data_IF_257423490734
#
_entry.id   IF_257423490734
#
_cell.length_a   1.000
_cell.length_b   1.000
_cell.length_c   1.000
_cell.angle_alpha   90.00
_cell.angle_beta   90.00
_cell.angle_gamma   90.00
#
_symmetry.space_group_name_H-M   'P 1'
#
loop_
_entity.id
_entity.type
_entity.pdbx_description
1 polymer ?
#
# COMPACT_ATOMS: atom_id res chain seq x y z
N UNK A 1 -5.26 -12.64 17.06
CA UNK A 1 -3.52 -12.32 16.75
C UNK A 1 -4.02 -11.41 15.92
N UNK A 2 -3.61 -10.23 16.06
CA UNK A 2 -3.73 -9.22 15.55
C UNK A 2 -2.13 -9.49 14.71
N UNK A 3 -2.07 -9.62 13.26
CA UNK A 3 -0.94 -9.96 12.51
C UNK A 3 -0.44 -8.45 12.27
N UNK A 4 0.48 -8.22 12.70
CA UNK A 4 1.09 -6.86 12.23
C UNK A 4 2.57 -6.69 11.28
N UNK A 5 2.50 -6.39 10.28
CA UNK A 5 3.91 -6.45 9.29
C UNK A 5 4.45 -5.30 9.43
N UNK A 6 5.69 -5.29 8.90
CA UNK A 6 6.61 -3.92 8.60
C UNK A 6 6.58 -3.22 7.25
N UNK A 7 6.37 -2.05 7.42
CA UNK A 7 5.64 -1.00 6.48
C UNK A 7 6.93 -1.38 4.49
N UNK A 8 7.72 -1.73 4.79
CA UNK A 8 8.71 -2.60 3.99
C UNK A 8 7.85 -3.92 3.66
N UNK A 9 7.82 -4.55 4.40
CA UNK A 9 6.93 -5.70 3.85
C UNK A 9 5.37 -5.92 3.58
N UNK A 10 4.88 -5.09 3.65
CA UNK A 10 3.88 -4.44 3.18
C UNK A 10 3.62 -3.90 1.44
N UNK A 11 4.58 -3.28 1.61
CA UNK A 11 4.47 -2.15 0.18
C UNK A 11 5.41 -3.24 -0.57
N UNK A 12 6.52 -4.40 -0.11
CA UNK A 12 6.69 -5.25 -1.49
C UNK A 12 5.73 -6.09 -1.61
N UNK A 13 4.94 -6.52 -0.81
CA UNK A 13 3.88 -7.49 -0.89
C UNK A 13 2.80 -6.67 -2.10
N UNK A 14 2.27 -5.52 -1.53
CA UNK A 14 1.47 -4.75 -2.71
C UNK A 14 2.23 -4.72 -3.90
N UNK A 15 3.29 -4.44 -4.07
CA UNK A 15 3.75 -4.51 -5.53
C UNK A 15 3.42 -5.84 -6.22
N UNK A 16 3.40 -7.09 -5.80
CA UNK A 16 2.87 -8.39 -6.51
C UNK A 16 1.71 -8.00 -7.13
N UNK A 17 0.74 -7.24 -6.35
CA UNK A 17 -0.87 -6.51 -6.37
C UNK A 17 -0.50 -6.03 -7.53
N UNK A 18 0.40 -5.15 -7.99
CA UNK A 18 0.66 -4.45 -9.17
C UNK A 18 0.83 -2.64 -8.53
N UNK A 19 0.30 -2.71 -7.08
CA UNK A 19 0.86 -1.25 -6.91
C UNK A 19 1.83 -1.05 -6.07
N UNK A 20 1.84 0.56 -6.74
CA UNK A 20 3.57 1.22 -6.80
C UNK A 20 3.21 2.38 -5.86
N UNK A 21 4.29 2.56 -5.62
CA UNK A 21 4.50 4.00 -4.58
C UNK A 21 4.16 5.32 -5.68
N UNK A 22 3.86 6.03 -5.63
CA UNK A 22 4.08 7.37 -6.31
C UNK A 22 5.36 7.50 -6.89
N UNK A 23 5.89 7.97 -7.39
CA UNK A 23 7.18 8.63 -7.91
C UNK A 23 7.54 10.05 -7.30
N UNK A 24 6.63 10.81 -7.23
CA UNK A 24 6.71 12.35 -6.95
C UNK A 24 6.44 12.06 -4.89
N UNK A 25 7.10 13.06 -4.75
CA UNK A 25 7.34 12.50 -3.17
C UNK A 25 6.23 14.12 -2.51
N UNK A 26 6.24 14.94 -3.11
CA UNK A 26 5.28 16.32 -3.10
C UNK A 26 3.96 15.85 -2.96
N UNK A 27 3.32 14.90 -3.67
CA UNK A 27 2.38 14.24 -3.19
C UNK A 27 1.99 13.69 -1.77
N UNK A 28 2.76 13.41 -0.94
CA UNK A 28 2.25 13.38 0.13
C UNK A 28 2.86 14.24 1.45
N UNK A 29 1.86 14.45 2.35
CA UNK A 29 2.09 15.18 3.34
C UNK A 29 3.23 14.85 4.51
N UNK A 30 3.96 15.42 4.17
CA UNK A 30 5.21 15.07 5.30
C UNK A 30 5.59 13.68 5.68
N UNK A 31 5.04 12.94 6.44
CA UNK A 31 5.35 11.30 6.82
C UNK A 31 4.13 10.48 6.08
N UNK A 32 3.82 10.84 4.80
CA UNK A 32 2.96 9.93 4.14
C UNK A 32 3.54 9.63 2.60
N UNK A 33 3.16 8.32 2.52
CA UNK A 33 3.25 7.25 1.19
C UNK A 33 1.71 7.03 1.00
N UNK A 34 2.27 8.12 -0.51
CA UNK A 34 1.08 7.63 -2.09
C UNK A 34 1.23 6.72 -2.45
N UNK A 35 0.73 5.66 -2.32
CA UNK A 35 0.39 3.90 -3.05
C UNK A 35 -0.50 4.42 -4.18
N UNK A 36 -0.42 3.37 -5.44
CA UNK A 36 -1.52 3.62 -6.31
C UNK A 36 -1.31 2.25 -7.66
N UNK A 37 -2.56 2.24 -7.78
CA UNK A 37 -2.31 0.95 -8.77
C UNK A 37 -2.84 1.18 -10.08
N UNK A 38 -1.56 1.36 -10.82
CA UNK A 38 -2.24 1.88 -12.03
C UNK A 38 -3.23 0.99 -13.35
N UNK A 39 -4.20 1.96 -13.59
CA UNK A 39 -5.16 1.05 -14.54
C UNK A 39 -4.98 0.14 -15.75
N UNK A 40 -3.45 0.81 -16.45
CA UNK A 40 -3.03 0.51 -17.44
C UNK A 40 -1.59 1.02 -17.25
N UNK A 41 -0.44 0.44 -17.73
CA UNK A 41 0.83 0.66 -17.69
C UNK A 41 1.85 1.67 -17.93
N UNK A 42 0.75 2.27 -18.84
CA UNK A 42 1.66 3.86 -19.85
C UNK A 42 0.77 4.73 -19.46
N UNK A 43 -0.24 4.43 -18.41
CA UNK A 43 -1.02 5.94 -18.13
C UNK A 43 -0.97 5.55 -16.75
N UNK A 44 0.19 5.73 -15.93
CA UNK A 44 0.02 5.89 -14.32
C UNK A 44 -0.47 7.04 -13.51
N UNK A 45 -1.21 8.18 -14.97
CA UNK A 45 -2.20 9.05 -13.72
C UNK A 45 -3.33 8.14 -13.55
N UNK A 46 -3.55 7.00 -14.20
CA UNK A 46 -5.38 6.83 -13.86
C UNK A 46 -4.98 5.67 -12.91
N UNK A 47 -5.77 5.44 -12.08
CA UNK A 47 -6.11 4.41 -11.29
C UNK A 47 -6.88 5.07 -9.84
N UNK A 48 -7.07 3.38 -8.44
CA UNK A 48 -7.01 4.26 -7.53
C UNK A 48 -5.98 4.35 -6.46
N UNK A 49 -5.85 5.15 -6.07
CA UNK A 49 -4.93 5.69 -5.04
C UNK A 49 -5.63 5.66 -3.48
N UNK A 50 -4.00 5.25 -2.41
CA UNK A 50 -4.15 5.18 -1.14
C UNK A 50 -3.14 5.81 -0.79
N UNK A 51 -3.76 6.69 0.65
CA UNK A 51 -1.87 6.97 1.19
C UNK A 51 -1.85 6.33 2.49
N UNK A 52 -0.56 5.98 3.21
CA UNK A 52 -0.20 5.31 4.05
C UNK A 52 0.54 6.75 4.86
N UNK A 53 0.10 6.32 6.44
CA UNK A 53 1.25 6.89 6.87
C UNK A 53 2.67 6.63 6.98
N UNK A 54 3.72 6.77 7.12
CA UNK A 54 4.84 6.17 6.84
C UNK A 54 5.83 7.22 8.13
N UNK A 55 5.84 6.90 9.20
CA UNK A 55 7.37 7.12 10.46
C UNK A 55 8.91 6.61 10.38
N UNK A 56 8.82 5.72 9.17
CA UNK A 56 9.77 4.79 8.57
C UNK A 56 9.60 3.54 8.11
N UNK A 57 9.96 2.95 7.65
CA UNK A 57 9.93 1.57 6.69
C UNK A 57 9.82 0.66 7.84
N UNK A 58 10.86 0.67 8.32
CA UNK A 58 10.90 -0.29 10.35
C UNK A 58 9.35 -0.27 10.82
N UNK A 59 8.50 0.72 10.47
CA UNK A 59 7.45 0.79 11.61
C UNK A 59 6.53 -0.43 10.93
N UNK A 60 5.53 -0.79 11.72
CA UNK A 60 4.63 -2.07 11.76
C UNK A 60 3.31 -1.35 11.19
N UNK A 61 2.89 -1.56 10.34
CA UNK A 61 1.13 -1.67 9.55
C UNK A 61 0.08 -2.20 10.51
N UNK A 62 -0.81 -1.40 10.95
CA UNK A 62 -1.95 -2.22 11.70
C UNK A 62 -3.13 -2.41 10.82
N UNK A 63 -3.74 -3.76 11.02
CA UNK A 63 -4.85 -4.43 10.51
C UNK A 63 -5.77 -3.35 9.92
N UNK A 64 -6.24 -2.37 10.61
CA UNK A 64 -7.13 -1.34 9.84
C UNK A 64 -6.94 -0.68 8.91
N UNK A 65 -5.38 -0.23 8.77
CA UNK A 65 -4.69 0.22 7.62
C UNK A 65 -4.52 -0.60 6.25
N UNK A 66 -3.80 -1.68 6.63
CA UNK A 66 -4.06 -2.72 5.78
C UNK A 66 -5.58 -2.89 4.99
N UNK A 67 -6.39 -3.48 5.78
CA UNK A 67 -7.65 -3.50 5.59
C UNK A 67 -8.07 -2.43 4.38
N UNK A 68 -7.97 -1.38 4.81
CA UNK A 68 -8.62 -0.07 4.36
C UNK A 68 -7.67 0.08 3.11
N UNK A 69 -6.38 0.24 2.87
CA UNK A 69 -5.37 -0.63 1.51
C UNK A 69 -6.20 -1.32 0.91
N UNK A 70 -6.24 -2.37 1.39
CA UNK A 70 -6.64 -3.76 0.28
C UNK A 70 -8.34 -3.57 -0.38
N UNK A 71 -8.69 -2.60 0.32
CA UNK A 71 -10.25 -2.60 0.22
C UNK A 71 -10.18 -1.30 -1.48
N UNK A 72 -9.46 -0.70 -0.95
CA UNK A 72 -9.50 0.66 -1.92
C UNK A 72 -8.64 0.17 -3.24
N UNK A 73 -8.16 -1.21 -2.97
CA UNK A 73 -7.46 -1.43 -4.49
C UNK A 73 -8.14 -2.81 -5.01
N UNK A 74 -9.26 -3.91 -3.92
CA UNK A 74 -10.12 -4.58 -4.53
C UNK A 74 -9.13 -5.74 -4.36
N UNK A 75 -8.17 -5.65 -3.62
CA UNK A 75 -7.37 -6.61 -3.31
C UNK A 75 -8.12 -8.23 -2.18
N UNK A 76 -8.09 -8.90 -2.37
CA UNK A 76 -8.83 -9.95 -1.63
C UNK A 76 -7.54 -10.29 -0.30
N UNK A 77 -8.61 -9.83 1.11
CA UNK A 77 -7.80 -9.92 2.11
C UNK A 77 -7.24 -11.13 2.65
N UNK A 78 -7.70 -11.95 2.56
CA UNK A 78 -7.70 -13.79 3.19
C UNK A 78 -6.62 -13.82 2.01
N UNK A 79 -6.39 -14.20 0.75
CA UNK A 79 -4.92 -14.36 -0.33
C UNK A 79 -3.71 -13.24 0.44
N UNK A 80 -4.06 -11.92 0.77
CA UNK A 80 -3.22 -11.09 0.87
C UNK A 80 -2.57 -11.68 2.43
N UNK A 81 -3.22 -11.83 3.18
CA UNK A 81 -2.95 -12.36 5.06
C UNK A 81 -1.93 -14.24 5.01
N UNK A 82 -2.70 -14.63 4.14
CA UNK A 82 -2.42 -16.12 3.83
C UNK A 82 -0.85 -15.96 3.40
N UNK A 83 -0.43 -15.21 2.36
CA UNK A 83 1.04 -14.69 2.09
C UNK A 83 1.82 -14.22 2.99
N UNK A 84 1.69 -13.73 4.31
CA UNK A 84 1.98 -13.08 5.41
C UNK A 84 2.19 -13.95 5.99
#
# INVERSE_FOLDING_TARGET
MSKSVKLREFLARLSDYGVIIHPNPARGKGSELVVYKPTNPDNLAKGPIFTITNHGMGKTVGMGLMLACLRRFGIDKNEFLDGL
#
